data_IF_537711996340
#
_entry.id   IF_537711996340
#
_cell.length_a   1.000
_cell.length_b   1.000
_cell.length_c   1.000
_cell.angle_alpha   90.00
_cell.angle_beta   90.00
_cell.angle_gamma   90.00
#
_symmetry.space_group_name_H-M   'P 1'
#
loop_
_entity.id
_entity.type
_entity.pdbx_description
1 polymer ?
#
# COMPACT_ATOMS: atom_id res chain seq x y z
N UNK A 1 48.10 -5.81 20.21
CA UNK A 1 46.80 -4.97 20.96
C UNK A 1 46.06 -3.79 20.93
N UNK A 2 45.08 -4.37 19.79
CA UNK A 2 44.19 -3.21 19.62
C UNK A 2 43.32 -2.89 20.18
N UNK A 3 42.83 -2.04 20.91
CA UNK A 3 41.97 -1.08 22.11
C UNK A 3 40.43 -0.81 21.53
N UNK A 4 39.57 -1.57 21.56
CA UNK A 4 38.51 -1.80 21.13
C UNK A 4 37.65 -0.69 22.09
N UNK A 5 37.87 0.62 21.65
CA UNK A 5 36.69 1.78 22.23
C UNK A 5 35.69 2.00 22.27
N UNK A 6 35.20 1.98 23.63
CA UNK A 6 33.21 1.79 23.52
C UNK A 6 32.46 2.87 22.87
N UNK A 7 31.79 2.26 21.52
CA UNK A 7 30.99 3.21 20.75
C UNK A 7 29.52 2.88 21.14
N UNK A 8 29.14 2.88 22.82
CA UNK A 8 28.02 2.28 24.11
C UNK A 8 27.38 3.65 24.09
N UNK A 9 28.07 4.90 24.20
CA UNK A 9 27.77 5.77 24.35
C UNK A 9 26.83 7.36 23.29
N UNK A 10 26.69 7.16 22.18
CA UNK A 10 26.00 7.97 21.31
C UNK A 10 23.88 7.75 20.56
N UNK A 11 23.53 6.60 21.66
CA UNK A 11 22.22 6.50 21.28
C UNK A 11 21.19 6.63 22.35
N UNK A 12 21.41 8.13 23.02
CA UNK A 12 20.30 8.13 24.27
C UNK A 12 20.54 9.69 24.00
N UNK A 13 19.83 10.30 22.77
CA UNK A 13 19.25 11.27 22.72
C UNK A 13 18.45 11.78 21.60
N UNK A 14 17.15 11.20 20.86
CA UNK A 14 16.06 11.90 19.95
C UNK A 14 15.15 11.18 20.72
N UNK A 15 14.57 10.24 21.39
CA UNK A 15 13.08 9.94 21.18
C UNK A 15 12.15 11.24 21.59
N UNK A 16 12.03 12.04 21.05
CA UNK A 16 11.09 13.23 21.26
C UNK A 16 9.70 12.46 20.95
N UNK A 17 9.28 11.94 21.45
CA UNK A 17 7.71 11.95 21.36
C UNK A 17 6.59 12.36 20.29
N UNK A 18 6.67 12.41 19.81
CA UNK A 18 5.31 13.15 18.68
C UNK A 18 4.79 11.45 18.80
N UNK A 19 3.91 12.07 19.86
CA UNK A 19 2.29 11.93 20.04
C UNK A 19 1.96 12.24 18.63
N UNK A 20 1.86 11.46 17.81
CA UNK A 20 0.58 11.75 16.45
C UNK A 20 -0.75 11.72 17.26
N UNK A 21 -1.66 12.35 15.86
CA UNK A 21 -3.02 12.99 16.45
C UNK A 21 -3.86 11.24 16.56
N UNK A 22 -4.28 11.92 17.70
CA UNK A 22 -5.49 10.02 18.09
C UNK A 22 -6.04 9.03 16.51
N UNK A 23 -5.59 8.19 16.86
CA UNK A 23 -6.60 7.36 15.83
C UNK A 23 -7.91 7.02 16.02
N UNK A 24 -8.30 8.72 15.03
CA UNK A 24 -9.98 9.09 15.12
C UNK A 24 -10.18 10.20 14.58
N UNK A 25 -9.03 11.62 14.20
CA UNK A 25 -9.78 12.74 13.92
C UNK A 25 -9.01 12.99 12.32
N UNK A 26 -9.15 12.11 11.78
CA UNK A 26 -8.86 12.17 10.01
C UNK A 26 -10.52 12.35 9.48
N UNK A 27 -11.03 13.98 9.58
CA UNK A 27 -11.97 14.33 8.83
C UNK A 27 -12.25 13.23 7.39
N UNK A 28 -13.31 12.88 7.43
CA UNK A 28 -14.55 11.85 6.36
C UNK A 28 -14.20 12.43 5.40
N UNK A 29 -12.46 12.21 4.51
CA UNK A 29 -12.78 12.43 3.32
C UNK A 29 -13.93 12.27 2.62
N UNK A 30 -14.60 13.16 1.90
CA UNK A 30 -15.54 12.98 1.26
C UNK A 30 -15.46 12.23 -0.04
N UNK A 31 -16.01 11.58 -1.19
CA UNK A 31 -15.70 10.98 -2.20
C UNK A 31 -15.06 11.71 -2.53
N UNK A 32 -13.35 11.25 -3.16
CA UNK A 32 -12.22 11.81 -3.71
C UNK A 32 -12.88 11.57 -5.61
N UNK A 33 -12.94 13.44 -5.80
CA UNK A 33 -13.67 13.61 -7.23
C UNK A 33 -12.52 13.80 -8.09
N UNK A 34 -11.73 13.20 -7.78
CA UNK A 34 -10.21 13.28 -9.01
C UNK A 34 -9.62 12.00 -8.98
N UNK A 35 -8.90 12.24 -10.43
CA UNK A 35 -8.39 10.50 -10.83
C UNK A 35 -7.91 9.65 -9.73
N UNK A 36 -7.84 8.58 -9.59
CA UNK A 36 -7.23 7.29 -8.74
C UNK A 36 -5.96 7.86 -8.54
N UNK A 37 -5.41 7.37 -7.25
CA UNK A 37 -3.55 7.54 -6.74
C UNK A 37 -3.42 5.85 -6.91
N UNK A 38 -2.49 5.63 -7.60
CA UNK A 38 -2.36 4.14 -7.41
C UNK A 38 -0.80 3.97 -7.06
N UNK A 39 -0.59 3.39 -6.12
CA UNK A 39 0.81 2.76 -5.76
C UNK A 39 1.35 1.95 -6.29
N UNK A 40 2.26 1.94 -7.10
CA UNK A 40 3.22 0.70 -8.24
C UNK A 40 4.04 0.29 -7.64
N UNK A 41 3.80 -0.95 -7.35
CA UNK A 41 5.72 -2.32 -6.96
C UNK A 41 5.32 -3.23 -7.52
N UNK A 42 6.58 -3.79 -7.66
CA UNK A 42 6.99 -5.21 -8.36
C UNK A 42 7.98 -5.87 -8.17
N UNK A 43 8.80 -6.74 -9.17
CA UNK A 43 9.57 -7.19 -8.74
C UNK A 43 10.48 -6.85 -10.17
N UNK A 44 10.11 -6.30 -11.19
CA UNK A 44 10.82 -6.08 -12.34
C UNK A 44 10.51 -4.62 -12.63
N UNK A 45 11.61 -4.08 -12.99
CA UNK A 45 11.81 -2.17 -13.05
C UNK A 45 10.99 -2.04 -14.33
N UNK A 46 10.68 -3.45 -15.65
CA UNK A 46 10.27 -2.62 -17.18
C UNK A 46 9.05 -2.79 -16.69
N UNK A 47 8.37 -4.24 -16.09
CA UNK A 47 6.92 -4.04 -15.91
C UNK A 47 6.12 -3.20 -15.05
N UNK A 48 6.85 -2.71 -14.23
CA UNK A 48 6.71 -1.31 -13.27
C UNK A 48 6.03 -0.46 -14.35
N UNK A 49 7.29 -0.02 -15.01
CA UNK A 49 6.95 1.10 -16.12
C UNK A 49 6.18 1.27 -16.95
N UNK A 50 5.89 0.12 -17.78
CA UNK A 50 5.12 -0.06 -18.42
C UNK A 50 3.71 -0.26 -17.85
N UNK A 51 3.42 -0.65 -16.64
CA UNK A 51 1.67 -0.79 -16.06
C UNK A 51 1.89 0.86 -15.65
N UNK A 52 2.95 1.44 -14.90
CA UNK A 52 2.71 3.10 -14.48
C UNK A 52 2.07 3.84 -15.63
N UNK A 53 2.84 3.68 -16.59
CA UNK A 53 2.37 4.53 -18.25
C UNK A 53 1.37 4.15 -18.68
N UNK A 54 0.83 2.80 -18.58
CA UNK A 54 -0.47 2.47 -19.15
C UNK A 54 -1.59 3.23 -18.08
N UNK A 55 -1.04 3.48 -16.52
CA UNK A 55 -2.72 3.97 -15.54
C UNK A 55 -2.09 5.24 -15.54
N UNK A 56 -0.95 6.41 -16.14
CA UNK A 56 -0.93 7.41 -16.32
C UNK A 56 -2.02 7.95 -17.40
N UNK A 57 -1.41 7.25 -18.76
CA UNK A 57 -2.35 7.33 -20.05
C UNK A 57 -4.06 6.96 -19.67
N UNK A 58 -4.29 6.51 -18.91
CA UNK A 58 -5.37 5.85 -18.06
C UNK A 58 -6.00 7.22 -17.30
N UNK A 59 -4.79 8.78 -16.99
CA UNK A 59 -5.60 9.34 -16.09
C UNK A 59 -5.49 9.06 -14.56
N UNK A 60 -4.43 7.81 -14.04
CA UNK A 60 -4.53 7.92 -12.77
C UNK A 60 -3.05 8.82 -12.64
N UNK A 61 -2.86 8.45 -11.43
CA UNK A 61 -1.86 9.31 -10.49
C UNK A 61 -1.17 8.18 -9.96
N UNK A 62 0.00 8.18 -10.21
CA UNK A 62 0.86 6.57 -9.90
C UNK A 62 1.96 7.20 -8.65
N UNK A 63 2.75 6.42 -8.28
CA UNK A 63 3.13 6.59 -7.21
C UNK A 63 4.53 5.49 -6.99
N UNK A 64 5.46 5.47 -6.58
CA UNK A 64 6.08 4.31 -6.61
C UNK A 64 7.11 4.21 -4.94
N UNK A 65 7.34 3.20 -4.40
CA UNK A 65 7.75 2.71 -2.91
C UNK A 65 9.67 3.51 -3.11
N UNK A 66 9.68 3.14 -4.74
CA UNK A 66 11.50 3.61 -5.35
C UNK A 66 11.64 4.16 -6.15
N UNK A 67 12.70 4.90 -6.60
CA UNK A 67 12.48 4.78 -8.62
C UNK A 67 13.09 3.56 -8.89
N UNK A 68 12.91 3.41 -10.43
CA UNK A 68 13.54 2.44 -11.23
C UNK A 68 15.19 2.53 -10.82
N UNK A 69 15.58 1.28 -10.62
CA UNK A 69 17.10 0.57 -10.67
C UNK A 69 17.48 1.20 -9.02
N UNK A 70 16.66 2.05 -8.47
CA UNK A 70 17.05 1.86 -6.84
C UNK A 70 16.71 0.34 -6.23
N UNK A 71 17.67 0.09 -5.79
CA UNK A 71 17.02 -1.34 -4.22
C UNK A 71 15.73 -0.91 -3.30
N UNK A 72 15.27 -1.66 -3.64
CA UNK A 72 14.00 -1.58 -2.49
C UNK A 72 14.34 -1.82 -1.21
N UNK A 73 15.32 -1.56 -0.82
CA UNK A 73 15.46 -1.34 0.80
C UNK A 73 17.02 -1.03 0.69
N UNK A 74 17.36 0.33 1.35
CA UNK A 74 16.25 0.79 2.46
C UNK A 74 15.46 1.22 1.97
N UNK A 75 13.86 1.19 2.82
CA UNK A 75 12.54 1.81 2.05
C UNK A 75 12.45 3.35 2.61
N UNK A 76 11.86 4.04 1.39
CA UNK A 76 11.96 5.35 1.45
C UNK A 76 11.68 5.68 2.53
N UNK A 77 10.95 5.14 3.33
CA UNK A 77 10.26 6.02 4.66
C UNK A 77 11.54 6.03 5.99
N UNK A 78 12.53 5.02 5.85
CA UNK A 78 13.81 4.77 6.68
C UNK A 78 14.76 5.80 6.18
N UNK A 79 14.63 6.79 4.93
CA UNK A 79 15.71 7.36 4.33
C UNK A 79 15.29 9.01 4.56
N UNK A 80 16.40 9.66 5.38
CA UNK A 80 16.20 10.85 5.50
C UNK A 80 16.09 12.07 4.35
N UNK A 81 14.85 12.32 3.98
CA UNK A 81 14.79 13.37 3.47
C UNK A 81 13.47 12.65 2.07
N UNK A 82 13.52 11.60 2.07
CA UNK A 82 12.40 11.03 1.17
C UNK A 82 10.80 10.96 1.85
N UNK A 83 9.78 10.51 1.16
CA UNK A 83 8.19 10.54 1.34
C UNK A 83 8.24 9.62 1.31
N UNK A 84 7.50 8.74 2.31
CA UNK A 84 6.52 7.35 1.86
C UNK A 84 5.55 7.72 0.88
N UNK A 85 5.30 6.84 0.01
CA UNK A 85 4.05 6.73 -0.46
C UNK A 85 2.83 6.45 0.55
N UNK A 86 3.37 5.78 1.47
CA UNK A 86 1.45 5.86 2.64
C UNK A 86 1.34 6.99 3.79
N UNK A 87 2.07 8.23 3.10
CA UNK A 87 2.25 9.18 4.19
C UNK A 87 1.46 10.49 3.21
N UNK A 88 1.72 10.41 1.62
CA UNK A 88 0.90 10.90 0.66
C UNK A 88 -1.10 10.35 0.67
N UNK A 89 -0.89 9.38 0.68
CA UNK A 89 -2.07 8.38 0.44
C UNK A 89 -2.45 8.26 -0.80
N UNK A 90 -2.74 7.19 -0.84
CA UNK A 90 -3.18 6.48 -2.32
C UNK A 90 -4.70 5.69 -1.86
N UNK A 91 -5.54 4.98 -3.41
CA UNK A 91 -6.93 4.64 -3.53
C UNK A 91 -6.33 3.12 -4.07
N UNK A 92 -5.19 2.74 -4.50
CA UNK A 92 -5.65 1.34 -4.41
C UNK A 92 -3.78 0.62 -4.71
N UNK A 93 -3.00 -0.26 -4.29
CA UNK A 93 -2.09 -0.93 -4.51
C UNK A 93 -1.94 -1.30 -5.71
N UNK A 94 -1.07 -1.98 -6.65
CA UNK A 94 -0.94 -2.42 -7.76
C UNK A 94 0.47 -3.19 -7.89
N UNK A 95 0.01 -4.17 -7.69
CA UNK A 95 1.76 -5.44 -7.67
C UNK A 95 1.42 -6.13 -8.72
N UNK A 96 2.93 -5.65 -9.71
CA UNK A 96 2.97 -6.19 -11.07
C UNK A 96 3.83 -7.57 -11.36
N UNK A 97 3.76 -8.20 -12.00
CA UNK A 97 4.81 -9.33 -12.12
C UNK A 97 4.82 -9.72 -13.74
N UNK A 98 6.54 -9.59 -13.61
CA UNK A 98 6.77 -10.03 -15.02
C UNK A 98 6.91 -11.65 -15.28
N UNK A 99 6.52 -12.31 -14.12
CA UNK A 99 7.38 -13.28 -14.07
C UNK A 99 6.92 -14.20 -12.49
N UNK A 100 6.03 -15.81 -12.35
CA UNK A 100 5.59 -16.26 -11.16
C UNK A 100 6.86 -15.88 -10.42
N UNK A 101 6.08 -15.95 -9.15
CA UNK A 101 6.96 -15.94 -7.77
C UNK A 101 6.19 -16.96 -6.88
N UNK A 102 6.57 -17.87 -5.58
CA UNK A 102 5.67 -18.26 -5.05
C UNK A 102 5.73 -17.82 -3.42
N UNK A 103 6.61 -16.87 -3.22
CA UNK A 103 7.01 -15.66 -1.75
C UNK A 103 6.70 -14.09 -2.32
N UNK A 104 6.27 -13.30 -1.42
CA UNK A 104 6.56 -12.42 -1.38
C UNK A 104 8.54 -11.76 -1.48
N UNK A 105 8.90 -10.54 -2.41
CA UNK A 105 10.16 -10.20 -2.07
C UNK A 105 10.27 -8.86 -1.77
N UNK A 106 11.23 -8.57 -1.56
CA UNK A 106 11.65 -7.29 -1.28
C UNK A 106 10.82 -5.96 -1.75
N UNK A 107 11.47 -6.19 -2.77
CA UNK A 107 10.48 -5.39 -3.87
C UNK A 107 8.95 -4.89 -3.19
N UNK A 108 8.29 -5.69 -2.90
CA UNK A 108 6.78 -6.00 -2.85
C UNK A 108 6.48 -5.73 -1.26
N UNK A 109 7.37 -5.37 -0.97
CA UNK A 109 7.18 -4.72 0.77
C UNK A 109 5.60 -3.73 0.97
N UNK A 110 5.88 -2.58 -0.47
CA UNK A 110 4.99 -1.93 -0.55
C UNK A 110 3.21 -2.58 -0.32
N UNK A 111 3.02 -3.10 -0.75
CA UNK A 111 2.15 -4.36 -0.53
C UNK A 111 1.74 -4.72 0.44
N UNK A 112 2.34 -5.11 1.17
CA UNK A 112 2.51 -5.36 2.53
C UNK A 112 1.87 -4.06 3.60
N UNK A 113 2.24 -3.19 3.12
CA UNK A 113 2.35 -1.85 3.95
C UNK A 113 0.94 -1.74 3.60
N UNK A 114 0.68 -1.93 2.61
CA UNK A 114 -0.72 -1.22 2.06
C UNK A 114 -1.84 -1.80 2.81
N UNK A 115 -1.67 -3.19 2.39
CA UNK A 115 -2.69 -4.31 3.24
C UNK A 115 -3.09 -4.00 4.57
N UNK A 116 -1.70 -3.41 5.25
CA UNK A 116 -1.82 -3.11 6.40
C UNK A 116 -2.63 -1.94 6.58
N UNK A 117 -2.54 -0.70 5.84
CA UNK A 117 -3.83 0.35 6.10
C UNK A 117 -5.29 0.00 5.68
N UNK A 118 -5.73 -1.47 5.01
CA UNK A 118 -6.50 -2.03 4.51
C UNK A 118 -6.55 -0.93 2.73
N UNK A 119 -5.81 -0.69 2.46
CA UNK A 119 -6.09 -0.18 0.64
C UNK A 119 -6.33 -1.90 0.21
N UNK A 120 -7.21 -1.40 -0.95
CA UNK A 120 -7.65 -2.15 -1.66
C UNK A 120 -6.13 -2.83 -2.79
N UNK A 121 -6.40 -3.98 -3.26
CA UNK A 121 -5.33 -4.73 -3.51
C UNK A 121 -5.34 -4.82 -5.30
N UNK A 122 -4.77 -4.77 -6.09
CA UNK A 122 -4.72 -5.37 -7.60
C UNK A 122 -3.60 -6.21 -8.30
N UNK A 123 -3.65 -7.36 -8.44
CA UNK A 123 -2.52 -8.33 -8.66
C UNK A 123 -2.63 -8.43 -10.08
N UNK A 124 -1.47 -7.81 -10.81
CA UNK A 124 -1.03 -7.97 -12.59
C UNK A 124 0.05 -8.87 -12.76
N UNK A 125 -0.58 -9.34 -14.03
CA UNK A 125 0.46 -10.17 -14.80
C UNK A 125 0.74 -11.58 -14.83
N UNK A 126 1.95 -12.32 -14.35
CA UNK A 126 1.89 -13.63 -14.42
C UNK A 126 1.94 -14.28 -13.33
N UNK A 127 0.89 -15.49 -12.69
CA UNK A 127 0.74 -16.04 -12.06
C UNK A 127 0.40 -14.87 -10.67
N UNK A 128 -1.25 -14.28 -10.79
CA UNK A 128 -1.55 -13.36 -10.07
C UNK A 128 -2.39 -13.72 -9.25
N UNK A 129 -2.39 -15.29 -8.97
CA UNK A 129 -2.81 -15.89 -7.70
C UNK A 129 -1.90 -16.09 -6.49
N UNK A 130 -0.68 -16.06 -6.71
CA UNK A 130 0.24 -15.81 -5.60
C UNK A 130 1.63 -14.89 -5.80
N UNK A 131 1.85 -14.57 -4.49
CA UNK A 131 1.41 -14.88 -3.11
C UNK A 131 0.56 -14.00 -2.45
N UNK A 132 0.35 -13.37 -3.22
CA UNK A 132 -0.78 -12.04 -2.47
C UNK A 132 -2.72 -12.37 -3.31
N UNK A 133 -2.99 -13.52 -3.79
CA UNK A 133 -4.28 -13.48 -4.38
C UNK A 133 -5.23 -13.58 -3.25
N UNK A 134 -5.21 -14.05 -2.35
CA UNK A 134 -5.95 -14.48 -1.24
C UNK A 134 -6.56 -13.00 -0.75
N UNK A 135 -5.70 -11.79 -0.73
CA UNK A 135 -5.89 -10.51 -0.47
C UNK A 135 -6.46 -9.75 -1.40
N UNK A 136 -6.35 -10.26 -2.44
CA UNK A 136 -6.64 -9.25 -4.02
C UNK A 136 -8.03 -9.31 -4.08
N UNK A 137 -8.48 -7.69 -4.31
CA UNK A 137 -9.69 -7.71 -4.45
C UNK A 137 -10.15 -7.38 -5.88
N UNK A 138 -9.04 -7.86 -6.75
CA UNK A 138 -8.84 -7.95 -8.40
C UNK A 138 -7.75 -8.94 -8.83
N UNK A 139 -8.11 -9.70 -9.38
CA UNK A 139 -6.64 -10.52 -10.82
C UNK A 139 -6.82 -9.85 -11.49
N UNK A 140 -5.45 -9.43 -12.56
CA UNK A 140 -5.51 -9.31 -13.89
C UNK A 140 -4.35 -10.03 -14.50
N UNK A 141 -4.93 -10.84 -15.21
CA UNK A 141 -3.75 -11.79 -16.00
C UNK A 141 -2.96 -10.86 -16.76
N UNK A 142 -1.23 -11.51 -17.30
CA UNK A 142 -0.64 -10.36 -18.24
C UNK A 142 -1.22 -9.95 -19.59
N UNK A 143 -1.31 -8.44 -19.64
CA UNK A 143 -1.47 -7.81 -21.06
C UNK A 143 -3.26 -7.46 -21.14
N UNK A 144 -3.84 -7.84 -19.35
CA UNK A 144 -5.42 -7.37 -19.41
C UNK A 144 -5.43 -6.19 -18.86
N UNK A 145 -6.15 -5.26 -19.03
CA UNK A 145 -6.81 -3.81 -18.62
C UNK A 145 -6.27 -3.59 -17.05
N UNK A 146 -4.90 -2.98 -16.54
CA UNK A 146 -4.93 -2.52 -15.16
C UNK A 146 -5.79 -1.32 -14.97
N UNK A 147 -5.79 -0.28 -16.25
CA UNK A 147 -6.61 1.03 -15.62
C UNK A 147 -7.57 0.61 -14.86
N UNK A 148 -8.58 0.05 -15.84
CA UNK A 148 -10.23 -0.45 -15.59
C UNK A 148 -10.29 -1.44 -14.59
N UNK A 149 -9.32 -2.54 -13.47
CA UNK A 149 -9.36 -3.06 -12.91
C UNK A 149 -8.85 -2.26 -11.46
N UNK A 150 -8.41 -1.28 -11.55
CA UNK A 150 -7.71 -0.45 -10.34
C UNK A 150 -9.70 0.72 -10.34
N UNK A 151 -9.92 1.36 -11.35
CA UNK A 151 -10.83 2.36 -11.78
C UNK A 151 -11.90 1.23 -11.22
N UNK A 152 -12.47 0.63 -11.42
CA UNK A 152 -13.55 -0.98 -10.62
C UNK A 152 -13.38 -0.83 -9.11
N UNK A 153 -12.11 -1.34 -8.80
CA UNK A 153 -11.39 -1.47 -7.34
C UNK A 153 -12.04 -0.26 -6.23
N UNK A 154 -11.86 1.12 -6.84
CA UNK A 154 -11.70 2.57 -6.34
C UNK A 154 -13.16 2.35 -6.11
N UNK A 155 -14.17 2.60 -7.34
CA UNK A 155 -15.03 2.63 -7.35
C UNK A 155 -16.17 1.83 -6.30
N UNK A 156 -15.93 0.23 -6.15
CA UNK A 156 -16.10 -0.51 -5.56
C UNK A 156 -16.33 -0.01 -3.95
N UNK A 157 -14.88 0.30 -3.18
CA UNK A 157 -14.47 0.51 -2.37
C UNK A 157 -15.41 1.81 -1.64
N UNK A 158 -15.82 2.99 -2.72
CA UNK A 158 -16.35 4.44 -2.68
C UNK A 158 -18.16 3.86 -2.15
N UNK A 159 -18.59 3.13 -2.48
CA UNK A 159 -19.85 2.95 -2.48
C UNK A 159 -19.72 1.95 -1.07
N UNK A 160 -19.12 1.40 -1.51
CA UNK A 160 -19.18 0.40 0.57
C UNK A 160 -18.90 1.47 1.96
N UNK A 161 -18.32 2.52 1.48
CA UNK A 161 -18.31 3.79 2.47
C UNK A 161 -19.04 4.88 2.75
N UNK A 162 -20.24 4.32 1.39
CA UNK A 162 -21.02 5.62 1.71
C UNK A 162 -22.07 5.56 3.02
N UNK A 163 -22.29 6.73 3.74
CA UNK A 163 -22.92 6.37 4.93
C UNK A 163 -24.99 6.35 4.55
N UNK A 164 -24.87 4.97 4.82
CA UNK A 164 -25.99 3.80 4.22
C UNK A 164 -26.47 2.68 5.18
N UNK A 165 -25.77 2.35 6.06
CA UNK A 165 -26.54 1.41 6.63
C UNK A 165 -25.40 1.23 8.07
N UNK A 166 -25.73 1.91 8.85
CA UNK A 166 -25.25 1.75 10.36
C UNK A 166 -26.81 0.97 10.85
N UNK A 167 -27.47 0.13 10.82
CA UNK A 167 -28.33 -0.69 11.39
C UNK A 167 -27.76 -1.44 12.11
N UNK A 168 -28.15 -0.59 13.25
CA UNK A 168 -28.44 -1.42 15.19
C UNK A 168 -27.62 -2.77 15.11
N UNK A 169 -26.51 -2.87 15.58
CA UNK A 169 -25.67 -4.03 16.33
C UNK A 169 -26.77 -3.89 17.36
N UNK A 170 -27.38 -4.98 17.48
CA UNK A 170 -28.08 -5.06 19.22
C UNK A 170 -26.57 -5.67 19.97
N UNK A 171 -26.94 -4.73 21.37
CA UNK A 171 -26.52 -4.85 22.70
C UNK A 171 -26.46 -6.24 22.90
N UNK A 172 -25.43 -6.87 22.80
CA UNK A 172 -25.19 -8.10 23.03
C UNK A 172 -25.15 -8.24 24.79
N UNK A 173 -26.03 -8.60 25.84
CA UNK A 173 -25.86 -8.44 27.33
C UNK A 173 -24.63 -9.31 27.77
N UNK A 174 -23.87 -8.71 28.12
CA UNK A 174 -22.94 -9.07 29.04
C UNK A 174 -23.49 -10.16 30.16
N UNK A 175 -23.70 -11.44 29.79
CA UNK A 175 -23.96 -11.89 31.08
C UNK A 175 -22.88 -12.39 32.03
N UNK A 176 -23.51 -11.83 33.01
CA UNK A 176 -23.33 -11.67 34.68
C UNK A 176 -22.86 -13.17 34.83
N UNK A 177 -21.97 -13.91 35.25
CA UNK A 177 -22.42 -15.11 35.86
C UNK A 177 -21.44 -14.94 37.51
N UNK A 178 -22.25 -15.42 38.21
CA UNK A 178 -22.16 -15.15 39.67
C UNK A 178 -21.16 -16.55 40.07
#
# INVERSE_FOLDING_TARGET
MVHIGNVAAALRSKRGTRLGPAPGDSPAEGPRTGPPTVLVVGTDDWAIEQSATELEAGGCRVLRCHEPGEPAFPCNALIEGRTCPLDVGFDVVVTVRARPLSEPCQAELGVICALHQGTPLVVAGVGSDRPFGQWASLAVEQGGDVVTACEKVVGATAVAIAPGDRAHRPEEDVCHAQ
#
